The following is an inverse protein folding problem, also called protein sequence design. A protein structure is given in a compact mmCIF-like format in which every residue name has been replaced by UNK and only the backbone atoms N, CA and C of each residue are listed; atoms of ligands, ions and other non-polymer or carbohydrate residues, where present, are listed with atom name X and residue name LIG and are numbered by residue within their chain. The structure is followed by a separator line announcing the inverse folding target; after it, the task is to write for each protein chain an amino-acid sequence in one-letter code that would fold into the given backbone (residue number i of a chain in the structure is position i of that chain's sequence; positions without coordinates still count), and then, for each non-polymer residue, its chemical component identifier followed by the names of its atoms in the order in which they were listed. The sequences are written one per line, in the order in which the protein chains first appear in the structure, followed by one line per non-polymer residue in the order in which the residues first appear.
data_IF_554120535027
#
_entry.id   IF_554120535027
#
_cell.length_a   1.000
_cell.length_b   1.000
_cell.length_c   1.000
_cell.angle_alpha   90.00
_cell.angle_beta   90.00
_cell.angle_gamma   90.00
#
_symmetry.space_group_name_H-M   'P 1'
#
loop_
_entity.id
_entity.type
_entity.pdbx_description
1 polymer ?
#
# COMPACT_ATOMS: atom_id res chain seq x y z
N UNK A 1 -3.87 23.33 14.60
CA UNK A 1 -4.04 22.16 14.71
C UNK A 1 -4.22 21.50 13.32
N UNK A 2 -3.60 21.32 12.04
CA UNK A 2 -2.59 20.85 12.15
C UNK A 2 -2.42 20.35 10.69
N UNK A 3 -2.12 21.25 9.51
CA UNK A 3 -1.65 21.18 8.74
C UNK A 3 -0.51 20.04 8.28
N UNK A 4 0.53 20.15 9.20
CA UNK A 4 1.80 19.11 9.38
C UNK A 4 1.29 17.59 9.36
N UNK A 5 0.29 17.47 9.43
CA UNK A 5 -0.21 15.45 10.13
C UNK A 5 -0.85 15.23 8.38
N UNK A 6 -1.17 15.80 7.78
CA UNK A 6 -1.40 15.05 5.97
C UNK A 6 -0.42 15.14 5.03
N UNK A 7 1.00 16.17 5.38
CA UNK A 7 2.19 15.92 4.88
C UNK A 7 2.68 14.42 4.94
N UNK A 8 2.76 14.04 5.97
CA UNK A 8 3.53 13.18 6.90
C UNK A 8 2.80 11.62 6.34
N UNK A 9 1.76 11.65 6.16
CA UNK A 9 0.70 10.68 6.08
C UNK A 9 0.97 9.59 4.47
N UNK A 10 1.17 10.51 3.67
CA UNK A 10 1.65 10.48 2.22
C UNK A 10 2.76 10.18 1.87
N UNK A 11 3.65 10.18 2.68
CA UNK A 11 5.40 10.43 2.26
C UNK A 11 5.87 9.13 2.62
N UNK A 12 5.34 8.23 3.54
CA UNK A 12 5.28 6.79 3.70
C UNK A 12 4.75 5.70 2.60
N UNK A 13 3.83 6.18 2.08
CA UNK A 13 3.56 5.88 0.46
C UNK A 13 4.02 4.98 -0.28
N UNK A 14 4.26 7.17 -0.45
CA UNK A 14 5.33 7.27 -1.54
C UNK A 14 7.21 6.59 -1.71
N UNK A 15 7.33 6.57 -0.27
CA UNK A 15 8.64 5.59 -0.10
C UNK A 15 8.53 4.56 -0.57
N UNK A 16 7.40 3.60 -0.20
CA UNK A 16 7.31 2.35 -0.46
C UNK A 16 6.72 2.23 -1.51
N UNK A 17 6.23 2.91 -2.53
CA UNK A 17 5.63 2.95 -4.05
C UNK A 17 7.48 3.21 -4.64
N UNK A 18 7.80 4.29 -4.03
CA UNK A 18 9.70 4.63 -4.42
C UNK A 18 10.57 3.67 -4.44
N UNK A 19 10.66 2.33 -3.56
CA UNK A 19 11.54 1.47 -3.63
C UNK A 19 10.86 0.15 -4.17
N UNK A 20 9.52 0.18 -4.64
CA UNK A 20 9.13 -0.84 -5.51
C UNK A 20 9.22 -1.61 -6.69
N UNK A 21 9.79 -0.20 -7.70
CA UNK A 21 9.97 0.29 -9.07
C UNK A 21 11.85 -0.07 -8.67
N UNK A 22 12.72 0.14 -8.36
CA UNK A 22 14.14 -0.81 -8.28
C UNK A 22 13.86 -2.10 -8.15
N UNK A 23 13.37 -2.79 -6.78
CA UNK A 23 13.16 -3.75 -6.46
C UNK A 23 12.34 -4.88 -7.92
N UNK A 24 11.54 -3.91 -8.53
CA UNK A 24 10.57 -5.24 -9.74
C UNK A 24 11.82 -5.60 -10.92
N UNK A 25 12.42 -3.79 -11.50
CA UNK A 25 13.69 -3.70 -12.52
C UNK A 25 14.58 -5.28 -11.96
N UNK A 26 15.05 -4.98 -10.59
CA UNK A 26 16.34 -6.07 -10.06
C UNK A 26 15.41 -7.53 -10.27
N UNK A 27 14.12 -8.06 -9.95
CA UNK A 27 13.76 -9.06 -9.61
C UNK A 27 13.52 -9.48 -11.67
N UNK A 28 13.15 -8.97 -12.12
CA UNK A 28 12.99 -9.43 -13.78
C UNK A 28 14.06 -9.30 -14.77
N UNK A 29 15.37 -8.42 -14.57
CA UNK A 29 16.46 -8.51 -14.53
C UNK A 29 16.99 -9.97 -14.83
N UNK A 30 17.43 -10.59 -13.19
CA UNK A 30 17.55 -11.54 -13.07
C UNK A 30 17.21 -13.03 -13.27
N UNK A 31 15.76 -12.55 -13.47
CA UNK A 31 14.57 -13.51 -13.83
C UNK A 31 15.03 -13.70 -15.25
N UNK A 32 15.43 -12.75 -16.34
CA UNK A 32 15.26 -12.46 -17.98
C UNK A 32 16.79 -12.84 -18.17
N UNK A 33 17.89 -12.82 -16.65
CA UNK A 33 19.29 -13.22 -17.21
C UNK A 33 19.68 -15.23 -16.80
N UNK A 34 18.62 -15.73 -16.01
CA UNK A 34 18.77 -17.63 -15.82
C UNK A 34 17.92 -17.64 -17.04
N UNK A 35 16.66 -17.32 -17.23
CA UNK A 35 16.09 -17.28 -18.77
C UNK A 35 17.05 -17.26 -20.41
N UNK A 36 17.24 -16.19 -20.14
CA UNK A 36 18.39 -15.62 -21.45
C UNK A 36 19.21 -16.56 -21.46
N UNK A 37 20.03 -17.04 -20.30
CA UNK A 37 21.46 -18.01 -20.29
C UNK A 37 21.42 -19.54 -20.46
N UNK A 38 19.89 -20.00 -20.26
CA UNK A 38 19.19 -21.23 -20.35
C UNK A 38 19.35 -21.42 -21.74
N UNK A 39 18.65 -20.41 -22.86
CA UNK A 39 18.49 -20.29 -24.55
C UNK A 39 19.44 -20.48 -24.86
N UNK A 40 20.69 -19.26 -24.79
CA UNK A 40 21.20 -18.41 -25.18
C UNK A 40 22.82 -18.77 -24.89
N UNK A 41 23.06 -18.98 -23.50
CA UNK A 41 24.54 -18.77 -23.02
C UNK A 41 25.25 -17.60 -22.84
N UNK A 42 25.86 -17.41 -22.79
CA UNK A 42 26.16 -16.11 -22.22
C UNK A 42 26.00 -14.74 -22.98
N UNK A 43 25.72 -15.04 -24.38
CA UNK A 43 24.86 -13.98 -25.02
C UNK A 43 23.30 -14.22 -24.59
N UNK A 44 22.87 -15.19 -24.84
CA UNK A 44 21.39 -15.03 -24.47
C UNK A 44 20.84 -14.61 -22.90
N UNK A 45 22.21 -14.52 -22.32
CA UNK A 45 21.94 -13.66 -21.00
C UNK A 45 21.78 -12.33 -20.85
N UNK A 46 22.80 -11.88 -21.36
CA UNK A 46 22.93 -10.28 -22.19
C UNK A 46 21.39 -9.57 -22.25
N UNK A 47 21.01 -10.56 -22.77
CA UNK A 47 19.84 -9.68 -24.12
C UNK A 47 18.45 -10.32 -23.28
N UNK A 48 18.64 -11.54 -22.47
CA UNK A 48 17.76 -11.85 -21.26
C UNK A 48 17.67 -10.74 -20.47
N UNK A 49 18.70 -9.94 -19.82
CA UNK A 49 18.69 -9.17 -18.60
C UNK A 49 18.00 -7.67 -19.03
N UNK A 50 18.58 -7.68 -20.47
CA UNK A 50 18.42 -6.42 -21.11
C UNK A 50 16.57 -5.98 -21.10
N UNK A 51 16.27 -7.58 -22.02
CA UNK A 51 14.38 -7.43 -22.09
C UNK A 51 14.10 -7.57 -20.83
N UNK A 52 14.42 -8.40 -19.96
CA UNK A 52 14.09 -8.42 -18.18
C UNK A 52 14.43 -6.97 -17.29
N UNK A 53 15.36 -5.80 -17.47
CA UNK A 53 15.60 -4.82 -17.01
C UNK A 53 14.12 -4.15 -17.61
N UNK A 54 13.73 -4.09 -19.25
CA UNK A 54 12.59 -3.15 -19.64
C UNK A 54 11.33 -3.57 -18.95
N UNK A 55 11.03 -4.82 -18.90
CA UNK A 55 9.66 -5.47 -18.56
C UNK A 55 9.52 -5.29 -17.30
N UNK A 56 10.56 -5.13 -16.42
CA UNK A 56 10.33 -4.63 -14.93
C UNK A 56 10.24 -3.50 -14.74
N UNK A 57 10.78 -2.18 -15.52
CA UNK A 57 10.78 -1.47 -16.01
C UNK A 57 9.24 -0.49 -15.54
N UNK A 58 8.77 -1.33 -16.84
CA UNK A 58 7.31 -1.48 -17.75
C UNK A 58 6.48 -2.01 -16.66
N UNK A 59 6.50 -2.69 -15.60
CA UNK A 59 5.48 -3.54 -15.16
C UNK A 59 5.87 -2.81 -13.57
N UNK A 60 6.71 -2.60 -12.92
CA UNK A 60 7.27 -1.69 -11.71
C UNK A 60 6.52 -0.09 -12.02
N UNK A 61 6.72 0.84 -12.65
CA UNK A 61 6.00 1.99 -12.99
C UNK A 61 4.24 1.27 -12.93
N UNK A 62 3.74 0.80 -13.96
CA UNK A 62 2.47 -0.02 -13.71
C UNK A 62 2.03 -0.08 -12.26
N UNK A 63 2.71 -0.76 -11.48
CA UNK A 63 2.17 -1.45 -10.00
C UNK A 63 2.50 -0.45 -9.61
N UNK A 64 3.56 0.91 -9.39
CA UNK A 64 2.95 2.00 -8.89
C UNK A 64 2.31 2.94 -9.28
N UNK A 65 1.42 2.93 -10.31
CA UNK A 65 0.38 3.40 -10.44
C UNK A 65 -0.56 2.88 -10.07
N UNK A 66 -0.93 1.87 -9.91
CA UNK A 66 -2.46 1.11 -10.17
C UNK A 66 -2.09 1.31 -8.07
N UNK A 67 -1.16 1.10 -7.18
CA UNK A 67 -1.02 0.87 -6.01
C UNK A 67 -1.07 2.28 -5.69
N UNK A 68 -0.84 3.36 -6.09
CA UNK A 68 -1.41 4.92 -5.97
C UNK A 68 -2.86 4.77 -6.27
N UNK A 69 -3.48 4.61 -7.35
CA UNK A 69 -5.00 4.65 -7.35
C UNK A 69 -5.75 4.02 -6.59
N UNK A 70 -5.59 2.79 -5.71
CA UNK A 70 -6.00 1.98 -4.68
C UNK A 70 -5.77 3.37 -3.67
N UNK A 71 -4.54 3.32 -3.50
CA UNK A 71 -4.46 4.20 -2.22
C UNK A 71 -5.33 5.42 -2.09
N UNK A 72 -5.80 6.07 -2.85
CA UNK A 72 -6.45 7.32 -3.13
C UNK A 72 -7.96 6.63 -3.23
N UNK A 73 -8.51 5.75 -3.76
CA UNK A 73 -9.87 5.12 -3.62
C UNK A 73 -10.10 4.35 -1.71
N UNK A 74 -8.86 4.19 -1.25
CA UNK A 74 -9.19 3.59 0.38
C UNK A 74 -9.59 5.11 0.98
N UNK A 75 -8.42 6.09 0.80
CA UNK A 75 -8.05 7.44 1.73
C UNK A 75 -9.91 8.08 1.28
N UNK A 76 -10.27 7.70 -0.16
CA UNK A 76 -11.79 8.73 -0.16
C UNK A 76 -13.07 8.06 0.50
N UNK A 77 -12.73 6.55 0.61
CA UNK A 77 -13.84 5.34 1.44
C UNK A 77 -13.53 5.61 2.97
N UNK A 78 -12.31 6.28 3.13
CA UNK A 78 -11.82 6.42 4.68
C UNK A 78 -12.85 7.40 5.57
N UNK A 79 -12.49 8.68 4.44
CA UNK A 79 -12.91 9.95 4.29
C UNK A 79 -14.32 10.11 4.67
N UNK A 80 -15.15 8.95 3.89
CA UNK A 80 -17.11 9.10 4.25
C UNK A 80 -17.07 8.31 5.03
N UNK A 81 -16.21 7.82 5.52
CA UNK A 81 -17.12 6.99 6.71
C UNK A 81 -16.60 8.63 8.06
N UNK A 82 -17.96 8.83 8.37
CA UNK A 82 -17.51 10.13 9.93
C UNK A 82 -17.36 9.01 10.88
N UNK A 83 -16.15 9.59 11.22
CA UNK A 83 -15.91 9.79 12.46
C UNK A 83 -16.55 10.07 13.15
N UNK A 84 -17.64 9.32 13.83
CA UNK A 84 -18.69 9.43 14.54
C UNK A 84 -17.61 9.81 15.90
N UNK A 85 -17.68 11.33 16.43
CA UNK A 85 -17.14 11.70 17.32
C UNK A 85 -18.56 12.26 18.06
N UNK A 86 -18.71 11.59 19.89
CA UNK A 86 -19.67 11.76 20.34
C UNK A 86 -20.10 13.42 20.93
N UNK A 87 -21.18 13.51 20.73
CA UNK A 87 -20.94 15.31 21.63
C UNK A 87 -20.59 14.55 22.90
N UNK A 88 -20.39 16.31 23.39
CA UNK A 88 -19.75 15.90 24.75
C UNK A 88 -20.56 15.62 25.71
N UNK A 89 -22.27 16.00 25.61
CA UNK A 89 -23.29 15.94 26.15
C UNK A 89 -23.58 13.94 26.41
N UNK A 90 -23.20 13.31 25.46
CA UNK A 90 -23.04 11.86 25.70
C UNK A 90 -22.04 11.26 26.36
N UNK A 91 -20.71 11.82 26.12
CA UNK A 91 -19.52 11.50 26.98
C UNK A 91 -19.46 11.96 28.60
N UNK A 92 -20.30 12.28 29.27
CA UNK A 92 -20.55 12.75 30.72
C UNK A 92 -22.24 11.96 30.47
N UNK A 93 -22.91 11.45 29.69
CA UNK A 93 -23.77 10.56 30.42
C UNK A 93 -23.30 9.52 31.35
N UNK A 94 -24.00 9.08 32.05
CA UNK A 94 -23.49 8.35 33.22
C UNK A 94 -24.33 7.45 32.76
N UNK A 95 -23.51 6.32 32.43
CA UNK A 95 -24.14 5.01 31.65
C UNK A 95 -23.91 4.01 32.82
N UNK A 96 -25.69 4.41 33.22
CA UNK A 96 -26.94 3.21 33.62
C UNK A 96 -27.10 1.96 33.08
N UNK A 97 -25.66 1.35 33.51
CA UNK A 97 -26.08 -0.76 33.05
C UNK A 97 -27.31 -0.90 34.27
N UNK A 98 -28.24 -0.89 33.45
CA UNK A 98 -29.51 -1.84 33.82
C UNK A 98 -28.93 -3.25 33.56
N UNK A 99 -28.08 -3.41 34.57
CA UNK A 99 -28.23 -4.83 35.36
C UNK A 99 -29.84 -4.94 35.99
N UNK A 100 -30.47 -6.06 35.01
CA UNK A 100 -31.51 -6.65 35.21
C UNK A 100 -31.33 -7.16 36.12
N UNK A 101 -32.06 -7.25 37.47
CA UNK A 101 -32.20 -7.57 38.68
C UNK A 101 -32.16 -9.20 38.28
N UNK A 102 -30.86 -9.70 38.02
CA UNK A 102 -30.90 -11.93 38.57
C UNK A 102 -30.88 -11.65 40.37
N UNK A 103 -32.65 -11.89 40.54
CA UNK A 103 -33.05 -12.70 41.27
C UNK A 103 -32.31 -12.67 42.53
N UNK A 104 -32.67 -12.15 43.30
CA UNK A 104 -32.82 -12.31 44.91
C UNK A 104 -33.84 -13.91 45.23
N UNK A 105 -33.14 -14.99 45.51
CA UNK A 105 -33.19 -16.24 45.49
C UNK A 105 -32.03 -16.68 46.56
#
# INVERSE_FOLDING_TARGET
MSENEKGFSGMGAWFAVGSELPCSVIALLLVGQILGGSVGGSGGALYGAMIGAIAGFFLGVYGVYKTIAYLELIEQKSQERPKYMPPMEEILEDVVFDLEDESSG
#
